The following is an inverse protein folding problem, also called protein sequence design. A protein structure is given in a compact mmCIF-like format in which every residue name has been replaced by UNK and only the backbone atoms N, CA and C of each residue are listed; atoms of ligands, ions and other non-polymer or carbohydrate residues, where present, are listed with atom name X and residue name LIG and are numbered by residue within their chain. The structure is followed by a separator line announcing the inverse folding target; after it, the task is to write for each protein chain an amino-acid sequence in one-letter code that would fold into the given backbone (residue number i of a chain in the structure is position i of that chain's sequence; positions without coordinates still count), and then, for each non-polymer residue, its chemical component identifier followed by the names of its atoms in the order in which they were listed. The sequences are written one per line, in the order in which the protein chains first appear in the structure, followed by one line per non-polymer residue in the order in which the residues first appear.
data_IF_229743647183
#
_entry.id   IF_229743647183
#
_cell.length_a   1.000
_cell.length_b   1.000
_cell.length_c   1.000
_cell.angle_alpha   90.00
_cell.angle_beta   90.00
_cell.angle_gamma   90.00
#
_symmetry.space_group_name_H-M   'P 1'
#
loop_
_entity.id
_entity.type
_entity.pdbx_description
1 polymer ?
#
# COMPACT_ATOMS: atom_id res chain seq x y z
N UNK A 1 -21.69 22.48 -0.28
CA UNK A 1 -21.01 21.71 -1.62
C UNK A 1 -20.62 22.41 -3.10
N UNK A 2 -21.25 23.51 -3.51
CA UNK A 2 -20.81 24.37 -4.37
C UNK A 2 -19.29 24.93 -4.55
N UNK A 3 -19.38 25.34 -2.92
CA UNK A 3 -17.88 26.27 -2.24
C UNK A 3 -16.83 25.66 -2.46
N UNK A 4 -17.07 24.54 -2.00
CA UNK A 4 -15.33 23.28 -1.88
C UNK A 4 -15.14 22.94 -3.38
N UNK A 5 -16.45 22.58 -3.90
CA UNK A 5 -15.89 22.92 -6.07
C UNK A 5 -15.03 23.60 -6.30
N UNK A 6 -15.45 24.78 -6.09
CA UNK A 6 -14.36 26.19 -6.23
C UNK A 6 -13.05 26.37 -5.65
N UNK A 7 -12.64 26.07 -4.69
CA UNK A 7 -11.72 25.77 -3.84
C UNK A 7 -10.28 24.62 -4.34
N UNK A 8 -11.25 23.96 -4.52
CA UNK A 8 -10.56 22.30 -4.77
C UNK A 8 -10.34 23.16 -6.68
N UNK A 9 -10.60 23.59 -7.43
CA UNK A 9 -10.77 23.95 -8.56
C UNK A 9 -9.25 25.41 -8.85
N UNK A 10 -9.74 25.98 -7.81
CA UNK A 10 -8.43 26.74 -7.91
C UNK A 10 -7.31 26.48 -7.56
N UNK A 11 -6.98 25.31 -6.59
CA UNK A 11 -6.22 24.89 -5.53
C UNK A 11 -5.28 23.64 -6.75
N UNK A 12 -6.03 22.97 -7.77
CA UNK A 12 -5.74 22.54 -9.02
C UNK A 12 -5.23 23.09 -10.12
N UNK A 13 -5.74 24.09 -10.31
CA UNK A 13 -5.47 25.37 -11.20
C UNK A 13 -3.68 26.17 -10.80
N UNK A 14 -4.15 26.20 -9.77
CA UNK A 14 -2.17 26.60 -8.94
C UNK A 14 -1.28 25.78 -9.23
N UNK A 15 -1.76 24.39 -8.84
CA UNK A 15 -0.40 23.02 -8.86
C UNK A 15 -0.43 23.35 -10.61
N UNK A 16 -1.30 23.40 -11.66
CA UNK A 16 -1.55 23.35 -13.32
C UNK A 16 -0.08 24.20 -13.44
N UNK A 17 -0.73 25.81 -13.09
CA UNK A 17 0.58 26.82 -13.19
C UNK A 17 1.30 26.80 -12.43
N UNK A 18 2.04 25.27 -11.44
CA UNK A 18 3.48 25.82 -11.17
C UNK A 18 4.02 24.71 -12.08
N UNK A 19 3.27 23.87 -12.30
CA UNK A 19 3.56 22.67 -13.40
C UNK A 19 4.29 23.44 -15.19
N UNK A 20 3.45 24.14 -15.48
CA UNK A 20 3.69 25.08 -16.67
C UNK A 20 4.94 26.05 -16.77
N UNK A 21 5.11 26.69 -15.02
CA UNK A 21 6.06 27.05 -14.81
C UNK A 21 7.17 26.43 -15.11
N UNK A 22 7.15 25.40 -14.18
CA UNK A 22 8.57 24.21 -14.58
C UNK A 22 8.92 23.59 -16.24
N UNK A 23 8.14 23.86 -17.02
CA UNK A 23 8.47 23.30 -18.53
C UNK A 23 8.57 24.53 -18.58
N UNK A 24 8.20 26.02 -18.54
CA UNK A 24 8.93 27.02 -19.30
C UNK A 24 10.13 27.39 -19.00
N UNK A 25 10.80 26.73 -17.42
CA UNK A 25 12.06 27.21 -17.07
C UNK A 25 13.24 25.87 -18.06
N UNK A 26 12.23 24.70 -18.14
CA UNK A 26 13.47 23.55 -18.65
C UNK A 26 13.54 24.37 -20.31
N UNK A 27 13.43 24.91 -20.40
CA UNK A 27 13.63 25.07 -21.95
C UNK A 27 14.76 26.45 -22.11
N UNK A 28 14.94 27.31 -21.02
CA UNK A 28 15.95 28.25 -21.60
C UNK A 28 17.17 27.55 -21.38
N UNK A 29 17.62 26.65 -21.02
CA UNK A 29 19.00 25.64 -20.61
C UNK A 29 19.63 24.83 -22.36
N UNK A 30 18.81 25.22 -23.31
CA UNK A 30 19.70 24.67 -24.82
C UNK A 30 20.56 25.43 -25.38
N UNK A 31 21.61 26.05 -24.75
CA UNK A 31 22.59 26.77 -25.29
C UNK A 31 23.69 25.95 -26.16
N UNK A 32 23.50 26.27 -27.35
CA UNK A 32 24.45 25.57 -28.72
C UNK A 32 25.68 25.30 -27.74
N UNK A 33 25.77 23.44 -27.69
CA UNK A 33 27.54 22.89 -27.74
C UNK A 33 27.81 22.63 -29.13
N UNK A 34 28.93 23.24 -29.36
CA UNK A 34 29.76 22.99 -30.55
C UNK A 34 30.38 21.37 -30.41
N UNK A 35 29.64 20.70 -31.17
CA UNK A 35 30.13 19.42 -31.41
C UNK A 35 31.71 19.29 -31.83
N UNK A 36 32.86 19.35 -31.45
CA UNK A 36 33.74 19.35 -31.42
C UNK A 36 34.59 17.68 -31.60
N UNK A 37 35.15 17.34 -32.84
CA UNK A 37 35.94 16.05 -32.55
C UNK A 37 36.32 15.53 -31.66
N UNK A 38 36.29 15.70 -30.57
CA UNK A 38 37.36 14.43 -29.39
C UNK A 38 36.88 13.70 -28.86
N UNK A 39 37.69 12.21 -29.57
CA UNK A 39 37.69 11.27 -28.96
C UNK A 39 38.28 11.39 -27.54
N UNK A 40 36.91 11.08 -26.68
CA UNK A 40 36.67 11.23 -25.27
C UNK A 40 37.54 9.48 -25.25
N UNK A 41 38.89 9.29 -24.91
CA UNK A 41 39.14 7.48 -24.50
C UNK A 41 38.33 7.73 -22.89
N UNK A 42 37.18 7.07 -23.07
CA UNK A 42 36.60 6.62 -21.84
C UNK A 42 37.26 5.98 -20.82
N UNK A 43 38.09 6.39 -20.12
CA UNK A 43 38.74 5.78 -18.56
C UNK A 43 38.02 4.34 -18.33
N UNK A 44 38.40 3.18 -18.53
CA UNK A 44 38.06 1.71 -18.00
C UNK A 44 37.45 2.26 -16.85
N UNK A 45 36.12 2.18 -16.72
CA UNK A 45 35.03 2.31 -14.37
C UNK A 45 34.94 0.85 -14.13
N UNK A 46 36.21 0.49 -13.73
CA UNK A 46 36.33 -0.98 -12.79
C UNK A 46 35.79 -0.70 -11.67
N UNK A 47 33.78 -1.19 -11.90
CA UNK A 47 33.46 -1.04 -10.32
C UNK A 47 33.70 -2.09 -9.76
N UNK A 48 34.34 -2.01 -8.95
CA UNK A 48 35.08 -3.12 -7.80
C UNK A 48 33.75 -3.32 -6.95
N UNK A 49 32.45 -4.19 -7.45
CA UNK A 49 31.52 -4.26 -6.60
C UNK A 49 32.42 -4.77 -5.05
N UNK A 50 32.55 -4.27 -4.34
CA UNK A 50 33.29 -4.93 -2.84
C UNK A 50 32.36 -5.65 -1.64
N UNK A 51 31.31 -4.96 -2.23
CA UNK A 51 30.34 -5.51 -0.61
C UNK A 51 29.05 -6.11 -1.25
N UNK A 52 28.28 -7.32 -0.78
CA UNK A 52 27.39 -7.88 -0.98
C UNK A 52 25.59 -7.48 -0.99
N UNK A 53 25.82 -7.40 -1.84
CA UNK A 53 24.18 -6.28 -1.68
C UNK A 53 23.34 -6.57 -1.09
N UNK A 54 22.69 -8.03 -0.58
CA UNK A 54 22.37 -8.41 0.31
C UNK A 54 23.06 -9.51 1.53
N UNK A 55 22.91 -9.27 2.95
CA UNK A 55 23.21 -10.28 4.03
C UNK A 55 22.54 -11.30 4.73
N UNK A 56 22.76 -11.73 4.83
CA UNK A 56 21.86 -12.88 6.05
C UNK A 56 22.12 -12.05 7.31
N UNK A 57 21.47 -11.57 7.75
CA UNK A 57 21.52 -11.61 9.77
C UNK A 57 20.25 -12.38 10.61
N UNK A 58 20.50 -12.04 12.08
CA UNK A 58 19.80 -13.06 12.79
C UNK A 58 18.17 -12.27 12.36
N UNK A 59 17.71 -11.23 11.91
CA UNK A 59 16.18 -10.79 11.38
C UNK A 59 15.97 -11.24 9.87
N UNK A 60 16.99 -11.11 9.01
CA UNK A 60 16.52 -11.80 7.86
C UNK A 60 17.62 -11.25 7.08
N UNK A 61 17.16 -11.07 5.33
CA UNK A 61 18.02 -10.55 4.44
C UNK A 61 18.03 -8.97 4.31
N UNK A 62 19.27 -8.85 4.23
CA UNK A 62 19.33 -7.18 4.76
C UNK A 62 19.91 -6.91 3.24
N UNK A 63 19.44 -5.84 3.07
CA UNK A 63 19.80 -5.45 1.42
C UNK A 63 20.27 -3.71 1.49
N UNK A 64 21.77 -3.41 1.59
CA UNK A 64 22.02 -1.98 1.27
C UNK A 64 21.51 -1.19 0.23
N UNK A 65 20.79 -0.32 -0.15
CA UNK A 65 20.24 0.68 -1.36
C UNK A 65 21.12 1.89 -1.24
N UNK A 66 21.21 2.38 -0.07
CA UNK A 66 22.10 3.32 -0.17
C UNK A 66 23.26 3.73 -0.86
N UNK A 67 24.13 4.07 -1.43
CA UNK A 67 25.56 4.26 -2.14
C UNK A 67 25.47 2.87 -3.26
N UNK A 68 24.54 2.27 -3.47
CA UNK A 68 24.70 1.36 -4.42
C UNK A 68 23.61 1.63 -5.40
N UNK A 69 24.07 0.73 -6.35
CA UNK A 69 22.78 0.75 -7.91
C UNK A 69 21.16 0.81 -7.86
N UNK A 70 20.69 0.31 -6.47
CA UNK A 70 20.00 0.41 -6.56
C UNK A 70 19.19 1.49 -6.06
N UNK A 71 19.74 2.60 -5.30
CA UNK A 71 19.32 3.97 -5.28
C UNK A 71 18.77 4.87 -6.20
N UNK A 72 19.67 4.43 -7.55
CA UNK A 72 19.09 4.96 -8.71
C UNK A 72 18.06 4.81 -9.19
N UNK A 73 17.39 3.52 -8.52
CA UNK A 73 15.83 2.94 -9.46
C UNK A 73 14.79 4.10 -8.97
N UNK A 74 13.71 4.20 -9.15
CA UNK A 74 12.49 5.62 -9.65
C UNK A 74 12.18 4.89 -8.05
N UNK A 75 11.07 4.46 -7.65
CA UNK A 75 10.48 4.07 -6.54
C UNK A 75 10.99 2.80 -5.87
N UNK A 76 10.48 2.63 -4.79
CA UNK A 76 10.86 1.61 -3.46
C UNK A 76 10.37 0.29 -4.75
N UNK A 77 9.49 0.23 -4.50
CA UNK A 77 8.62 -0.79 -5.67
C UNK A 77 9.42 -1.58 -6.72
N UNK A 78 10.50 -0.73 -7.34
CA UNK A 78 11.58 -1.45 -8.28
C UNK A 78 12.44 -1.82 -7.74
N UNK A 79 13.09 -1.29 -6.53
CA UNK A 79 14.14 -1.85 -5.76
C UNK A 79 14.15 -3.02 -4.97
N UNK A 80 12.51 -3.09 -4.49
CA UNK A 80 11.82 -4.71 -4.05
C UNK A 80 11.65 -5.51 -4.94
N UNK A 81 11.81 -5.22 -6.57
CA UNK A 81 12.03 -5.97 -7.24
C UNK A 81 13.30 -6.89 -7.35
N UNK A 82 14.05 -6.37 -7.37
CA UNK A 82 15.57 -6.57 -6.99
C UNK A 82 16.30 -7.64 -6.39
N UNK A 83 15.35 -7.87 -4.80
CA UNK A 83 15.72 -8.37 -3.55
C UNK A 83 15.56 -9.74 -3.78
N UNK A 84 16.72 -10.53 -3.09
CA UNK A 84 16.88 -12.17 -3.06
C UNK A 84 15.11 -12.43 -2.26
N UNK A 85 14.24 -13.26 -3.15
CA UNK A 85 13.23 -13.95 -2.27
C UNK A 85 11.97 -12.99 -2.71
N UNK A 86 11.86 -11.82 -3.04
CA UNK A 86 10.72 -11.33 -3.27
C UNK A 86 10.95 -10.86 -4.55
N UNK A 87 9.37 -11.68 -5.48
CA UNK A 87 8.62 -11.62 -6.52
C UNK A 87 7.72 -9.97 -6.55
N UNK A 88 7.96 -9.66 -7.48
CA UNK A 88 7.43 -8.61 -8.41
C UNK A 88 6.39 -8.94 -9.37
N UNK A 89 5.10 -9.44 -9.30
CA UNK A 89 3.98 -9.56 -10.06
C UNK A 89 3.10 -8.78 -10.38
N UNK A 90 3.50 -8.66 -11.76
CA UNK A 90 2.73 -7.00 -11.70
C UNK A 90 2.20 -5.83 -11.44
N UNK A 91 3.45 -5.70 -10.35
CA UNK A 91 3.28 -4.66 -9.29
C UNK A 91 2.35 -5.13 -8.06
N UNK A 92 2.00 -6.53 -7.78
CA UNK A 92 1.80 -7.15 -6.70
C UNK A 92 3.48 -7.70 -5.77
N UNK A 93 3.89 -7.23 -5.47
CA UNK A 93 5.02 -7.19 -4.27
C UNK A 93 4.73 -8.60 -3.46
N UNK A 94 5.38 -10.03 -3.68
CA UNK A 94 4.92 -10.93 -2.89
C UNK A 94 6.78 -11.82 -2.36
N UNK A 95 6.85 -12.06 -1.62
CA UNK A 95 7.83 -12.89 -0.59
C UNK A 95 7.33 -14.66 -1.05
N UNK A 96 8.32 -14.94 -1.88
CA UNK A 96 8.43 -16.64 -2.31
C UNK A 96 8.01 -17.61 -1.12
N UNK A 97 6.90 -18.26 -1.13
CA UNK A 97 6.19 -18.84 -0.37
C UNK A 97 5.52 -18.59 0.90
N UNK A 98 5.71 -16.85 0.66
CA UNK A 98 5.44 -16.71 1.89
C UNK A 98 3.87 -15.68 1.38
N UNK A 99 3.55 -15.58 0.10
CA UNK A 99 3.11 -14.64 -0.07
C UNK A 99 3.50 -13.38 -0.06
N UNK A 100 2.03 -12.58 0.09
CA UNK A 100 2.35 -11.14 0.31
C UNK A 100 2.73 -10.02 2.13
N UNK A 101 3.72 -9.54 1.69
CA UNK A 101 4.40 -9.00 3.09
C UNK A 101 3.50 -7.86 3.75
N UNK A 102 3.99 -7.71 4.69
CA UNK A 102 3.12 -6.74 6.17
C UNK A 102 4.62 -5.84 5.80
N UNK A 103 4.42 -4.25 5.26
CA UNK A 103 5.22 -3.52 5.09
C UNK A 103 5.64 -2.21 5.99
N UNK A 104 6.55 -2.30 7.03
CA UNK A 104 7.09 -1.36 7.88
C UNK A 104 7.94 -0.14 7.30
N UNK A 105 7.83 1.17 7.61
CA UNK A 105 8.43 2.05 6.93
C UNK A 105 9.56 2.59 8.56
N UNK A 106 10.25 2.74 8.70
CA UNK A 106 10.75 2.93 10.35
C UNK A 106 10.50 2.68 11.48
N UNK A 107 9.96 1.56 10.98
CA UNK A 107 9.20 0.74 12.25
C UNK A 107 7.78 0.84 12.62
N UNK A 108 7.10 1.79 11.17
CA UNK A 108 5.60 1.54 11.40
C UNK A 108 5.22 0.63 10.46
N UNK A 109 3.70 0.67 11.03
CA UNK A 109 3.31 -0.84 9.72
C UNK A 109 2.95 0.22 8.84
N UNK A 110 2.72 0.05 7.59
CA UNK A 110 2.16 0.97 6.49
C UNK A 110 0.76 0.18 6.58
N UNK A 111 -0.31 0.82 6.38
CA UNK A 111 -1.59 1.03 6.22
C UNK A 111 -2.01 0.96 5.13
N UNK A 112 -1.16 1.75 4.45
CA UNK A 112 -1.93 2.42 2.88
C UNK A 112 -0.58 2.03 2.20
N UNK A 113 -0.95 0.93 0.66
CA UNK A 113 0.21 0.59 0.02
C UNK A 113 0.84 1.79 -0.99
N UNK A 114 0.38 3.21 -0.94
CA UNK A 114 0.53 4.11 -1.56
C UNK A 114 1.59 4.70 -0.86
N UNK A 115 2.19 4.78 0.76
CA UNK A 115 3.54 5.22 0.78
C UNK A 115 4.45 4.41 0.42
N UNK A 116 4.29 3.10 0.38
CA UNK A 116 5.43 2.42 -0.61
C UNK A 116 5.39 2.39 -1.81
N UNK A 117 4.70 2.83 -2.74
CA UNK A 117 4.11 3.07 -4.30
C UNK A 117 5.15 4.42 -4.77
N UNK A 118 5.10 5.24 -3.49
CA UNK A 118 5.28 6.52 -3.53
C UNK A 118 6.79 7.29 -2.97
N UNK A 119 7.01 6.26 -1.78
CA UNK A 119 8.53 5.79 -1.11
C UNK A 119 9.68 6.07 -2.55
N UNK A 120 10.59 7.20 -2.53
CA UNK A 120 11.89 6.72 -3.41
C UNK A 120 12.75 6.30 -3.11
N UNK A 121 13.09 5.54 -4.23
CA UNK A 121 14.55 4.81 -4.22
C UNK A 121 16.13 5.49 -3.46
N UNK A 122 16.03 6.39 -4.17
CA UNK A 122 17.03 7.36 -3.11
C UNK A 122 16.89 7.61 -1.76
N UNK A 123 15.54 7.85 -1.17
CA UNK A 123 15.52 7.85 0.36
C UNK A 123 15.71 6.44 1.08
N UNK A 124 15.66 5.53 0.58
CA UNK A 124 15.88 4.36 1.12
C UNK A 124 17.55 4.23 1.57
N UNK A 125 17.64 3.76 3.29
CA UNK A 125 19.06 3.31 3.43
C UNK A 125 18.97 1.83 2.99
N UNK A 126 18.37 0.75 3.50
CA UNK A 126 18.41 -0.58 3.44
C UNK A 126 16.68 -0.79 3.59
N UNK A 127 16.74 -1.95 3.20
CA UNK A 127 15.67 -2.70 3.22
C UNK A 127 15.75 -4.71 3.78
N UNK A 128 15.14 -4.65 4.81
CA UNK A 128 15.64 -6.22 5.57
C UNK A 128 14.10 -7.11 5.21
N UNK A 129 14.26 -8.22 4.74
CA UNK A 129 12.62 -9.14 4.31
C UNK A 129 12.79 -10.24 5.23
N UNK A 130 11.79 -10.40 5.61
CA UNK A 130 11.76 -11.52 7.20
C UNK A 130 10.88 -12.24 6.81
N UNK A 131 11.63 -13.67 6.54
CA UNK A 131 10.82 -14.24 6.07
C UNK A 131 9.80 -15.73 7.30
N UNK A 132 10.77 -15.45 8.43
CA UNK A 132 9.97 -15.81 9.44
C UNK A 132 9.97 -15.18 11.08
N UNK A 133 8.95 -14.59 11.17
CA UNK A 133 8.31 -13.19 11.58
C UNK A 133 8.69 -13.84 13.57
N UNK A 134 9.14 -13.12 14.35
CA UNK A 134 9.09 -13.51 15.80
C UNK A 134 7.57 -13.23 16.27
N UNK A 135 7.62 -13.70 17.96
CA UNK A 135 6.48 -13.35 18.38
C UNK A 135 5.67 -12.17 18.23
N UNK A 136 6.39 -10.89 18.25
CA UNK A 136 5.83 -9.83 17.94
C UNK A 136 5.07 -9.84 17.31
N UNK A 137 4.64 -10.14 15.93
CA UNK A 137 3.73 -10.13 14.97
C UNK A 137 3.14 -10.91 15.00
N UNK A 138 1.88 -10.81 14.44
CA UNK A 138 0.53 -11.60 14.11
C UNK A 138 0.54 -12.75 14.09
N UNK A 139 0.14 -13.91 14.33
CA UNK A 139 0.02 -15.10 13.99
C UNK A 139 -0.23 -15.60 11.96
N UNK A 140 -0.58 -14.45 11.35
CA UNK A 140 -1.51 -14.51 10.16
C UNK A 140 -0.14 -14.03 9.06
N UNK A 141 0.73 -13.24 10.04
CA UNK A 141 1.85 -12.61 8.78
C UNK A 141 2.66 -13.55 8.54
N UNK A 142 3.18 -14.12 6.70
CA UNK A 142 3.69 -14.54 6.54
C UNK A 142 5.16 -14.37 6.36
N UNK A 143 5.21 -13.03 6.44
CA UNK A 143 6.88 -12.44 5.89
C UNK A 143 6.70 -10.87 6.34
N UNK A 144 7.71 -10.22 6.21
CA UNK A 144 7.91 -9.11 6.64
C UNK A 144 8.69 -7.86 5.62
N UNK A 145 8.16 -6.62 5.00
CA UNK A 145 9.63 -6.13 4.52
C UNK A 145 9.47 -5.01 5.42
N UNK A 146 10.82 -5.03 6.16
CA UNK A 146 11.10 -3.52 6.61
C UNK A 146 11.55 -2.60 5.94
N UNK A 147 11.40 -1.39 5.46
CA UNK A 147 12.02 -0.05 5.25
C UNK A 147 12.85 1.04 5.99
N UNK A 148 14.03 0.67 5.77
CA UNK A 148 14.56 1.74 6.90
C UNK A 148 14.55 3.37 5.47
N UNK A 149 14.15 4.40 6.01
CA UNK A 149 14.86 5.98 5.24
C UNK A 149 16.16 6.18 5.87
N UNK A 150 16.99 7.20 4.69
CA UNK A 150 17.97 7.46 5.23
C UNK A 150 17.32 9.01 6.11
N UNK A 151 18.23 8.91 7.26
CA UNK A 151 18.18 10.14 7.68
C UNK A 151 18.69 11.59 7.23
N UNK A 152 18.04 12.40 7.01
CA UNK A 152 18.24 13.79 6.28
C UNK A 152 19.46 14.27 7.36
N UNK A 153 20.32 15.02 6.92
CA UNK A 153 21.47 16.09 7.97
C UNK A 153 21.36 17.06 7.96
N UNK A 154 21.43 18.31 8.51
CA UNK A 154 21.44 19.53 8.23
C UNK A 154 20.46 20.28 8.57
N UNK A 155 20.26 21.68 9.00
CA UNK A 155 19.04 22.06 8.93
C UNK A 155 18.86 22.95 7.64
N UNK A 156 17.47 23.10 7.14
CA UNK A 156 16.91 24.17 6.31
C UNK A 156 15.78 23.49 5.30
N UNK A 157 15.38 23.98 4.45
CA UNK A 157 14.55 23.77 3.55
C UNK A 157 15.05 22.83 2.33
N UNK A 158 14.33 21.84 1.93
CA UNK A 158 14.75 20.93 0.81
C UNK A 158 13.40 20.50 0.28
N UNK A 159 13.41 20.17 -1.08
CA UNK A 159 12.73 19.79 -1.84
C UNK A 159 13.00 18.39 -3.03
N UNK A 160 11.74 17.66 -3.45
CA UNK A 160 11.98 16.55 -4.14
C UNK A 160 10.96 16.46 -5.28
N UNK A 161 11.04 16.44 -6.51
CA UNK A 161 9.55 16.43 -7.16
C UNK A 161 10.10 15.45 -8.48
N UNK A 162 9.20 14.58 -8.70
CA UNK A 162 9.80 13.22 -9.71
C UNK A 162 8.17 13.73 -10.64
N UNK A 163 8.40 14.47 -11.58
CA UNK A 163 7.16 14.04 -12.82
C UNK A 163 7.41 12.99 -13.59
N UNK A 164 6.27 12.37 -13.75
CA UNK A 164 6.22 11.06 -14.74
C UNK A 164 5.13 11.27 -15.84
N UNK A 165 5.51 11.55 -17.36
CA UNK A 165 4.85 11.66 -18.18
C UNK A 165 5.08 10.34 -19.12
N UNK A 166 3.98 9.40 -19.79
CA UNK A 166 4.21 8.28 -20.33
C UNK A 166 3.06 8.19 -21.19
N UNK A 167 3.39 7.37 -22.15
CA UNK A 167 2.14 6.76 -23.13
C UNK A 167 2.11 5.20 -23.27
N UNK A 168 1.16 4.88 -23.28
CA UNK A 168 0.78 3.48 -23.68
C UNK A 168 -0.53 2.74 -23.98
N UNK A 169 -0.76 3.21 -24.92
CA UNK A 169 -1.85 3.56 -25.70
C UNK A 169 -2.69 4.17 -25.55
N UNK A 170 -2.70 5.26 -23.74
CA UNK A 170 -3.12 6.07 -23.66
C UNK A 170 -1.73 7.20 -22.98
N UNK A 171 -1.96 8.49 -23.06
CA UNK A 171 -1.45 9.11 -22.26
C UNK A 171 -1.42 8.91 -20.20
N UNK A 172 -0.41 8.74 -19.86
CA UNK A 172 -0.92 8.73 -18.52
C UNK A 172 0.74 9.79 -17.63
N UNK A 173 0.36 10.38 -16.78
CA UNK A 173 0.78 11.17 -16.30
C UNK A 173 0.90 11.11 -14.69
N UNK A 174 2.18 11.13 -13.78
CA UNK A 174 2.09 11.20 -12.16
C UNK A 174 2.94 11.83 -11.45
N UNK A 175 2.99 12.72 -11.09
CA UNK A 175 3.32 14.06 -9.93
C UNK A 175 3.79 13.77 -8.56
N UNK A 176 4.78 13.77 -8.08
CA UNK A 176 5.05 13.52 -6.96
C UNK A 176 6.14 14.33 -5.77
N UNK A 177 5.85 15.48 -5.07
CA UNK A 177 6.66 16.39 -4.61
C UNK A 177 6.53 16.25 -3.01
N UNK A 178 7.99 16.38 -2.75
CA UNK A 178 8.14 16.14 -1.37
C UNK A 178 8.47 17.49 -0.78
N UNK A 179 8.28 17.90 0.23
CA UNK A 179 8.78 18.97 0.96
C UNK A 179 9.33 18.07 2.36
N UNK A 180 10.68 19.24 2.73
CA UNK A 180 10.91 18.82 4.06
C UNK A 180 11.89 20.27 4.89
N UNK A 181 10.93 20.61 6.51
CA UNK A 181 12.33 21.65 6.52
C UNK A 181 12.55 21.09 8.41
N UNK A 182 13.90 21.32 7.95
CA UNK A 182 14.55 20.95 9.32
C UNK A 182 15.32 21.91 9.82
N UNK A 183 15.11 21.54 11.47
CA UNK A 183 15.44 23.40 12.25
C UNK A 183 15.86 22.38 13.73
N UNK A 184 17.07 21.75 13.92
CA UNK A 184 17.78 21.57 15.16
C UNK A 184 17.55 19.79 15.16
N UNK A 185 16.72 19.66 16.13
CA UNK A 185 15.75 17.90 16.29
C UNK A 185 14.56 17.85 15.71
N UNK A 186 13.99 18.73 15.08
CA UNK A 186 12.76 19.23 14.44
C UNK A 186 12.83 18.92 12.69
N UNK A 187 11.92 17.85 12.46
CA UNK A 187 11.82 17.58 11.22
C UNK A 187 10.22 18.27 10.51
N UNK A 188 10.10 18.86 9.95
CA UNK A 188 8.78 19.09 9.37
C UNK A 188 8.69 18.64 8.14
N UNK A 189 7.32 17.70 7.29
CA UNK A 189 7.56 16.97 5.92
C UNK A 189 6.36 17.36 5.82
N UNK A 190 6.15 16.94 4.21
CA UNK A 190 5.07 17.21 3.71
C UNK A 190 5.13 16.15 2.13
N UNK A 191 4.54 15.43 1.59
CA UNK A 191 4.46 15.28 0.64
C UNK A 191 2.97 15.43 -0.54
N UNK A 192 2.77 15.44 -1.78
CA UNK A 192 1.59 15.66 -2.45
C UNK A 192 2.13 14.72 -3.72
N UNK A 193 1.02 13.87 -3.53
CA UNK A 193 1.25 12.86 -4.86
C UNK A 193 -0.04 12.94 -5.73
N UNK A 194 -0.31 13.25 -7.12
CA UNK A 194 -1.24 12.98 -8.52
C UNK A 194 -0.52 11.96 -9.04
N UNK A 195 -1.71 11.40 -9.13
CA UNK A 195 -1.87 10.33 -10.02
C UNK A 195 -2.97 10.40 -11.26
N UNK A 196 -2.83 10.33 -12.52
CA UNK A 196 -4.11 10.13 -13.37
C UNK A 196 -3.59 9.29 -14.88
N UNK A 197 -4.31 8.43 -14.89
CA UNK A 197 -4.34 6.95 -15.96
C UNK A 197 -5.16 6.92 -16.59
N UNK A 198 -5.04 6.27 -17.79
CA UNK A 198 -6.16 5.12 -18.50
C UNK A 198 -5.47 4.09 -18.61
N UNK A 199 -6.25 2.57 -18.74
CA UNK A 199 -6.25 1.34 -18.79
C UNK A 199 -7.51 0.83 -19.45
N UNK A 200 -7.22 -0.19 -20.29
CA UNK A 200 -7.90 -1.07 -21.27
C UNK A 200 -7.26 -2.57 -20.95
N UNK A 201 -8.28 -3.11 -20.82
CA UNK A 201 -8.72 -4.70 -20.25
C UNK A 201 -9.52 -5.20 -21.30
N UNK A 202 -8.93 -6.67 -21.47
CA UNK A 202 -10.14 -7.82 -22.60
C UNK A 202 -9.76 -8.76 -22.05
N UNK A 203 -10.88 -9.33 -21.11
CA UNK A 203 -10.93 -10.90 -21.03
C UNK A 203 -11.46 -11.41 -21.42
N UNK A 204 -11.18 -13.11 -21.86
CA UNK A 204 -12.27 -14.11 -22.19
C UNK A 204 -12.34 -15.11 -20.86
N UNK A 205 -13.47 -15.07 -20.59
CA UNK A 205 -13.51 -16.47 -19.72
C UNK A 205 -14.34 -17.64 -20.39
N UNK A 206 -13.77 -19.04 -20.51
CA UNK A 206 -14.65 -20.43 -20.70
C UNK A 206 -14.96 -20.89 -19.49
N UNK A 207 -16.23 -21.27 -19.24
CA UNK A 207 -16.72 -22.22 -17.76
C UNK A 207 -17.57 -23.00 -18.79
N UNK A 208 -16.51 -24.57 -18.11
CA UNK A 208 -17.56 -25.43 -18.46
C UNK A 208 -18.60 -26.33 -17.25
N UNK A 209 -19.54 -26.96 -17.62
CA UNK A 209 -20.62 -27.41 -16.21
C UNK A 209 -21.36 -29.00 -17.04
N UNK A 210 -21.04 -29.95 -16.19
CA UNK A 210 -21.19 -31.52 -16.93
C UNK A 210 -22.00 -31.76 -15.62
N UNK A 211 -23.49 -31.20 -16.02
CA UNK A 211 -24.32 -31.82 -15.39
C UNK A 211 -25.48 -33.29 -16.03
N UNK A 212 -26.64 -33.02 -16.95
CA UNK A 212 -27.14 -34.32 -17.30
C UNK A 212 -26.77 -33.90 -18.92
N UNK A 213 -25.91 -32.30 -19.28
CA UNK A 213 -25.48 -32.26 -20.61
C UNK A 213 -24.49 -31.36 -20.51
N UNK A 214 -23.60 -31.57 -21.34
CA UNK A 214 -22.39 -30.21 -20.93
C UNK A 214 -22.80 -28.96 -21.35
N UNK A 215 -22.70 -28.03 -20.77
CA UNK A 215 -23.07 -26.77 -20.37
C UNK A 215 -21.79 -25.70 -20.69
N UNK A 216 -21.36 -25.06 -21.66
CA UNK A 216 -20.70 -24.09 -21.86
C UNK A 216 -20.72 -22.88 -21.94
N UNK A 217 -20.35 -21.44 -21.02
CA UNK A 217 -20.16 -20.15 -21.22
C UNK A 217 -19.36 -19.96 -21.59
N UNK A 218 -19.18 -19.17 -22.91
CA UNK A 218 -18.47 -18.08 -23.16
C UNK A 218 -18.44 -16.86 -22.77
N UNK A 219 -17.85 -16.07 -22.11
CA UNK A 219 -17.94 -14.56 -22.00
C UNK A 219 -16.76 -14.16 -21.85
N UNK A 220 -17.00 -12.79 -23.35
CA UNK A 220 -15.76 -11.78 -23.37
C UNK A 220 -15.59 -10.49 -22.57
N UNK A 221 -15.63 -9.79 -22.06
CA UNK A 221 -15.10 -8.24 -21.24
C UNK A 221 -14.46 -7.89 -22.00
N UNK A 222 -14.77 -6.32 -22.61
CA UNK A 222 -13.55 -5.16 -22.38
C UNK A 222 -14.03 -4.19 -21.78
N UNK A 223 -12.84 -3.87 -20.76
CA UNK A 223 -13.35 -2.61 -20.02
C UNK A 223 -12.23 -1.46 -20.32
N UNK A 224 -12.90 -0.34 -19.67
CA UNK A 224 -11.68 0.91 -19.84
C UNK A 224 -11.45 1.73 -18.63
N UNK A 225 -10.87 2.16 -18.06
CA UNK A 225 -10.94 2.39 -16.65
C UNK A 225 -9.83 3.84 -16.58
N UNK A 226 -10.58 5.04 -15.99
CA UNK A 226 -9.86 6.08 -15.65
C UNK A 226 -10.30 6.07 -14.22
N UNK A 227 -8.68 6.21 -13.83
CA UNK A 227 -7.90 6.25 -13.01
C UNK A 227 -7.34 7.65 -12.57
N UNK A 228 -7.93 8.21 -11.46
CA UNK A 228 -6.97 9.49 -10.28
C UNK A 228 -6.77 9.16 -8.96
N UNK A 229 -5.46 9.38 -8.68
CA UNK A 229 -5.20 9.79 -7.75
C UNK A 229 -4.61 11.28 -7.11
N UNK A 230 -4.77 11.08 -6.05
CA UNK A 230 -4.68 12.62 -5.03
C UNK A 230 -4.30 11.99 -3.83
N UNK A 231 -3.31 12.35 -3.14
CA UNK A 231 -2.51 12.27 -2.20
C UNK A 231 -1.56 13.10 -1.53
N UNK A 232 -2.17 13.27 -0.16
CA UNK A 232 -1.23 14.31 0.79
C UNK A 232 -0.93 13.53 2.26
N UNK A 233 0.37 13.85 2.40
CA UNK A 233 1.12 13.29 3.22
C UNK A 233 1.53 14.24 4.17
N UNK A 234 1.58 15.12 5.59
CA UNK A 234 2.57 15.75 5.73
C UNK A 234 2.58 15.24 7.40
N UNK A 235 3.66 15.95 8.28
CA UNK A 235 3.76 15.44 9.55
C UNK A 235 5.46 15.83 10.10
N UNK A 236 5.86 15.79 11.31
CA UNK A 236 6.35 16.09 12.06
C UNK A 236 7.33 14.60 12.44
N UNK A 237 8.47 14.73 12.25
CA UNK A 237 9.81 14.00 13.52
C UNK A 237 10.70 14.81 14.17
N UNK A 238 10.49 14.79 15.46
CA UNK A 238 11.73 15.17 16.82
C UNK A 238 12.12 13.82 17.58
N UNK A 239 13.47 14.41 17.04
CA UNK A 239 14.74 13.32 17.71
C UNK A 239 15.30 14.12 18.50
N UNK A 240 15.44 14.65 19.78
CA UNK A 240 16.39 14.97 20.75
C UNK A 240 17.91 14.12 21.19
N UNK A 241 17.74 13.26 20.93
CA UNK A 241 18.76 11.66 20.85
C UNK A 241 18.51 10.23 20.30
N UNK A 242 19.38 9.64 20.62
CA UNK A 242 19.53 8.52 19.87
C UNK A 242 18.07 7.50 20.85
N UNK A 243 18.31 8.14 21.95
CA UNK A 243 17.23 7.54 23.09
C UNK A 243 16.46 8.07 23.04
N UNK A 244 15.56 9.22 22.21
CA UNK A 244 14.00 9.70 22.42
C UNK A 244 14.02 10.47 20.96
N UNK A 245 12.77 9.86 20.38
CA UNK A 245 12.33 10.13 18.93
C UNK A 245 10.96 10.01 19.00
N UNK A 246 10.16 11.14 18.83
CA UNK A 246 8.77 10.90 18.41
C UNK A 246 8.12 11.94 17.18
N UNK A 247 7.06 11.51 16.58
CA UNK A 247 6.64 12.22 15.83
C UNK A 247 5.01 11.78 15.34
N UNK A 248 4.53 12.90 14.49
CA UNK A 248 3.09 12.08 13.74
C UNK A 248 3.25 12.30 12.61
N UNK A 249 2.18 11.94 11.34
CA UNK A 249 2.32 12.01 9.93
C UNK A 249 0.19 11.65 10.11
N UNK A 250 -0.36 12.64 9.27
CA UNK A 250 -1.78 12.79 8.88
C UNK A 250 -1.90 12.51 7.42
N UNK A 251 -2.28 11.54 6.52
CA UNK A 251 -2.35 11.32 5.31
C UNK A 251 -3.75 11.55 5.34
N UNK A 252 -4.40 11.84 3.79
CA UNK A 252 -5.36 11.85 2.79
C UNK A 252 -5.45 10.80 1.39
N UNK A 253 -5.98 10.46 0.78
CA UNK A 253 -5.85 9.65 -0.40
C UNK A 253 -7.18 10.05 -0.98
N UNK A 254 -7.40 10.48 -2.02
CA UNK A 254 -8.50 10.18 -2.62
C UNK A 254 -8.49 9.67 -4.00
N UNK A 255 -8.87 8.67 -4.44
CA UNK A 255 -8.73 7.53 -5.83
C UNK A 255 -10.09 7.73 -6.21
N UNK A 256 -10.33 8.80 -7.13
CA UNK A 256 -12.06 8.62 -8.06
C UNK A 256 -11.65 7.82 -9.20
N UNK A 257 -12.17 6.44 -9.73
CA UNK A 257 -12.29 5.83 -10.47
C UNK A 257 -13.34 5.78 -11.85
N UNK A 258 -13.23 5.81 -12.74
CA UNK A 258 -14.40 5.35 -13.61
C UNK A 258 -14.09 4.21 -14.65
N UNK A 259 -15.00 3.34 -14.87
CA UNK A 259 -14.73 1.79 -15.36
C UNK A 259 -16.15 1.68 -16.70
N UNK A 260 -15.93 1.74 -17.85
CA UNK A 260 -17.06 1.18 -18.80
C UNK A 260 -16.44 -0.25 -19.23
N UNK A 261 -17.37 -0.97 -19.29
CA UNK A 261 -17.01 -2.33 -19.56
C UNK A 261 -18.16 -2.57 -20.33
N UNK A 262 -17.81 -2.99 -22.08
CA UNK A 262 -19.12 -4.28 -22.83
C UNK A 262 -18.17 -5.61 -22.07
N UNK A 263 -19.53 -6.38 -22.20
CA UNK A 263 -19.36 -7.57 -22.22
C UNK A 263 -20.66 -8.54 -23.10
N UNK A 264 -20.13 -9.73 -23.32
CA UNK A 264 -20.57 -10.66 -24.33
C UNK A 264 -20.47 -12.23 -23.44
N UNK A 265 -21.97 -12.52 -23.59
CA UNK A 265 -21.93 -13.86 -22.87
C UNK A 265 -22.49 -14.89 -23.85
N UNK A 266 -22.31 -16.35 -24.13
CA UNK A 266 -22.94 -17.02 -24.68
C UNK A 266 -23.15 -18.26 -24.30
N UNK A 267 -23.97 -18.88 -23.95
CA UNK A 267 -24.17 -19.60 -23.30
C UNK A 267 -24.78 -21.18 -24.42
N UNK A 268 -23.57 -22.10 -24.40
CA UNK A 268 -24.12 -23.47 -24.87
C UNK A 268 -24.51 -24.58 -24.11
N UNK A 269 -25.58 -25.70 -24.89
CA UNK A 269 -26.04 -26.59 -24.26
C UNK A 269 -25.58 -27.97 -25.29
N UNK A 270 -24.77 -28.94 -25.29
CA UNK A 270 -24.01 -29.80 -26.41
C UNK A 270 -23.48 -29.79 -27.55
N UNK A 271 -23.15 -28.49 -27.33
CA UNK A 271 -22.53 -27.57 -28.56
C UNK A 271 -23.20 -26.69 -29.17
N UNK A 272 -25.04 -26.47 -29.07
CA UNK A 272 -25.66 -25.69 -29.27
C UNK A 272 -26.03 -24.84 -28.57
N UNK A 273 -25.92 -23.49 -29.36
CA UNK A 273 -25.99 -21.57 -28.77
C UNK A 273 -27.43 -22.10 -28.09
N UNK A 274 -27.81 -21.86 -26.96
CA UNK A 274 -29.27 -21.60 -25.91
C UNK A 274 -29.32 -20.14 -26.02
N UNK A 275 -28.24 -19.49 -25.31
CA UNK A 275 -28.37 -17.76 -25.25
C UNK A 275 -27.01 -17.09 -25.73
N UNK A 276 -27.57 -16.07 -26.09
CA UNK A 276 -26.25 -15.17 -26.31
C UNK A 276 -26.60 -13.67 -25.05
N UNK A 277 -26.55 -12.91 -24.47
CA UNK A 277 -26.56 -11.63 -23.87
C UNK A 277 -25.37 -10.74 -24.02
N UNK A 278 -25.77 -9.13 -24.12
CA UNK A 278 -24.28 -8.76 -24.51
C UNK A 278 -25.40 -7.56 -22.96
N UNK A 279 -24.27 -7.03 -22.19
CA UNK A 279 -24.34 -5.87 -21.30
C UNK A 279 -23.22 -4.98 -21.70
N UNK A 280 -24.07 -3.37 -20.89
CA UNK A 280 -22.35 -2.37 -20.99
C UNK A 280 -22.90 -2.27 -19.50
N UNK A 281 -21.68 -1.82 -18.59
CA UNK A 281 -21.35 -1.19 -17.30
C UNK A 281 -20.54 -0.82 -17.05
N UNK A 282 -21.29 1.11 -16.97
CA UNK A 282 -20.85 1.74 -16.41
C UNK A 282 -20.46 1.95 -14.53
N UNK A 283 -19.41 1.83 -14.13
CA UNK A 283 -18.50 1.69 -12.52
C UNK A 283 -18.27 3.39 -12.08
N UNK A 284 -18.35 3.77 -11.27
CA UNK A 284 -17.98 5.17 -10.62
C UNK A 284 -17.89 4.76 -9.22
N UNK A 285 -16.78 4.81 -9.02
CA UNK A 285 -15.84 4.05 -7.94
C UNK A 285 -15.54 5.82 -6.93
N UNK A 286 -15.37 6.04 -5.89
CA UNK A 286 -14.55 7.29 -5.44
C UNK A 286 -14.20 6.79 -3.45
N UNK A 287 -13.25 6.53 -3.56
CA UNK A 287 -12.35 5.98 -2.45
C UNK A 287 -11.90 6.72 -1.59
N UNK A 288 -11.97 7.86 -0.35
CA UNK A 288 -11.41 8.50 0.47
C UNK A 288 -10.70 8.10 1.75
N UNK A 289 -10.06 8.04 1.88
CA UNK A 289 -9.18 7.57 3.30
C UNK A 289 -8.18 8.95 3.80
N UNK A 290 -8.60 8.97 5.46
CA UNK A 290 -7.44 9.44 5.91
C UNK A 290 -7.29 8.59 6.93
N UNK A 291 -5.41 8.80 7.31
CA UNK A 291 -4.51 8.11 8.32
C UNK A 291 -4.14 8.97 9.23
N UNK A 292 -4.10 8.91 10.46
CA UNK A 292 -3.33 9.44 11.14
C UNK A 292 -2.33 8.32 11.90
N UNK A 293 -0.63 8.45 11.97
CA UNK A 293 0.03 7.69 12.57
C UNK A 293 0.97 8.70 13.59
N UNK A 294 1.20 7.75 14.54
CA UNK A 294 1.88 8.63 15.87
C UNK A 294 2.96 7.34 16.35
N UNK A 295 4.32 7.95 16.50
CA UNK A 295 5.28 7.12 17.17
C UNK A 295 5.74 7.83 18.58
N UNK A 296 6.50 7.38 19.11
CA UNK A 296 7.72 7.34 20.15
C UNK A 296 8.34 6.63 20.76
N UNK A 297 9.48 6.59 20.67
CA UNK A 297 10.75 5.55 20.69
C UNK A 297 11.42 5.95 22.16
N UNK A 298 11.90 5.56 23.10
CA UNK A 298 11.93 6.24 24.55
C UNK A 298 13.40 4.87 25.10
N UNK A 299 14.45 5.15 25.09
CA UNK A 299 15.74 5.09 26.35
C UNK A 299 15.58 4.92 27.28
N UNK A 300 15.15 4.02 28.32
CA UNK A 300 15.52 4.31 29.93
C UNK A 300 16.31 3.59 30.39
N UNK A 301 17.53 3.81 30.77
CA UNK A 301 18.73 2.88 31.52
C UNK A 301 18.98 1.70 29.65
N UNK A 302 18.76 0.93 30.54
CA UNK A 302 19.32 -0.28 29.37
C UNK A 302 17.57 -0.65 28.71
N UNK A 303 16.61 -0.19 29.16
CA UNK A 303 15.42 -0.34 28.43
C UNK A 303 15.16 0.07 26.88
N UNK A 304 14.30 -0.35 25.86
CA UNK A 304 14.23 0.21 24.81
C UNK A 304 12.69 0.14 24.80
N UNK A 305 12.11 1.38 24.59
CA UNK A 305 10.26 1.43 24.90
C UNK A 305 10.17 1.76 23.42
N UNK A 306 9.05 1.26 22.89
CA UNK A 306 8.42 1.66 21.44
C UNK A 306 7.04 1.38 21.72
N UNK A 307 6.31 2.82 21.30
CA UNK A 307 5.18 2.92 20.94
C UNK A 307 4.29 3.13 19.68
N UNK A 308 3.55 3.04 19.09
CA UNK A 308 2.88 3.30 18.09
C UNK A 308 1.72 2.89 17.72
N UNK A 309 0.97 4.09 17.41
CA UNK A 309 -0.58 4.44 17.28
C UNK A 309 -1.16 4.84 16.21
N UNK A 310 -1.86 4.21 15.20
CA UNK A 310 -2.49 4.43 14.43
C UNK A 310 -4.40 4.71 14.47
N UNK A 311 -4.71 5.77 13.42
CA UNK A 311 -6.52 6.28 13.30
C UNK A 311 -6.42 5.86 11.64
N UNK A 312 -7.31 5.09 11.29
CA UNK A 312 -7.29 5.36 10.09
C UNK A 312 -9.65 5.49 9.59
N UNK A 313 -9.97 6.31 8.81
CA UNK A 313 -11.08 5.82 8.46
C UNK A 313 -11.32 6.01 7.04
N UNK A 314 -12.38 5.31 6.47
CA UNK A 314 -11.92 5.40 4.85
C UNK A 314 -13.64 5.18 4.57
N UNK A 315 -13.89 5.73 3.46
CA UNK A 315 -15.22 5.57 2.90
C UNK A 315 -15.04 5.26 1.32
N UNK A 316 -15.98 4.73 0.83
CA UNK A 316 -15.82 3.91 -0.65
C UNK A 316 -17.70 4.38 -0.99
N UNK A 317 -17.68 4.83 -2.00
CA UNK A 317 -18.84 5.15 -2.63
C UNK A 317 -18.73 4.19 -4.34
N UNK A 318 -19.62 3.81 -4.62
CA UNK A 318 -19.76 2.89 -5.91
C UNK A 318 -20.62 2.89 -6.38
N UNK A 319 -21.14 3.29 -7.71
CA UNK A 319 -22.33 3.41 -8.37
C UNK A 319 -22.12 2.54 -9.44
N UNK A 320 -22.72 1.66 -9.83
CA UNK A 320 -22.88 0.76 -11.04
C UNK A 320 -24.03 1.14 -11.88
N UNK A 321 -24.18 1.28 -13.31
CA UNK A 321 -25.19 1.18 -14.12
C UNK A 321 -24.85 0.22 -15.25
N UNK A 322 -26.05 -0.48 -15.33
CA UNK A 322 -25.80 -2.40 -15.63
C UNK A 322 -27.08 -2.17 -16.77
N UNK A 323 -26.65 -2.20 -18.01
CA UNK A 323 -27.74 -2.14 -19.26
C UNK A 323 -27.33 -3.47 -19.73
N UNK A 324 -28.56 -4.33 -20.00
CA UNK A 324 -27.99 -5.52 -20.15
C UNK A 324 -29.24 -5.70 -21.83
N UNK A 325 -28.74 -6.00 -23.02
CA UNK A 325 -29.69 -6.64 -23.61
C UNK A 325 -30.11 -8.06 -24.30
N UNK A 326 -30.97 -8.68 -23.29
CA UNK A 326 -31.32 -10.38 -23.52
C UNK A 326 -32.61 -10.00 -23.88
N UNK A 327 -32.95 -9.54 -25.30
CA UNK A 327 -34.88 -9.99 -25.86
C UNK A 327 -35.63 -8.84 -25.45
N UNK A 328 -35.50 -9.04 -23.27
CA UNK A 328 -35.64 -7.59 -23.05
C UNK A 328 -34.84 -6.76 -22.29
N UNK A 329 -34.71 -5.62 -22.68
CA UNK A 329 -33.63 -4.77 -22.33
C UNK A 329 -34.17 -4.60 -20.81
N UNK A 330 -33.16 -4.96 -19.64
CA UNK A 330 -33.63 -5.04 -18.13
C UNK A 330 -32.32 -3.09 -18.22
N UNK A 331 -32.38 -2.32 -17.34
CA UNK A 331 -31.28 -1.41 -17.08
C UNK A 331 -31.96 -0.97 -15.45
N UNK A 332 -30.47 -1.36 -14.89
CA UNK A 332 -30.48 -1.35 -13.20
C UNK A 332 -29.19 -0.52 -12.38
N UNK A 333 -29.59 -0.07 -11.54
CA UNK A 333 -28.34 0.74 -10.65
C UNK A 333 -28.23 0.02 -9.56
N UNK A 334 -26.96 0.05 -9.31
CA UNK A 334 -26.47 -0.94 -8.08
C UNK A 334 -25.84 0.65 -6.90
N UNK A 335 -26.14 0.75 -5.92
CA UNK A 335 -25.10 2.16 -5.55
C UNK A 335 -24.72 0.95 -4.11
N UNK A 336 -23.37 1.21 -3.93
CA UNK A 336 -22.64 0.72 -2.89
C UNK A 336 -21.95 1.78 -1.67
N UNK A 337 -22.21 1.81 -0.58
CA UNK A 337 -21.47 2.37 -0.05
C UNK A 337 -20.72 2.04 1.63
N UNK A 338 -19.39 1.62 1.35
CA UNK A 338 -18.85 1.29 2.40
C UNK A 338 -18.42 2.12 3.23
N UNK A 339 -17.54 2.19 4.62
CA UNK A 339 -17.35 2.95 5.50
C UNK A 339 -16.38 1.75 6.52
N UNK A 340 -15.34 2.32 6.37
CA UNK A 340 -14.33 1.44 7.36
C UNK A 340 -13.86 2.38 8.37
N UNK A 341 -13.33 1.52 9.57
CA UNK A 341 -12.33 2.28 11.09
C UNK A 341 -11.79 1.40 11.37
N UNK A 342 -10.35 2.14 11.55
CA UNK A 342 -9.27 0.96 12.79
C UNK A 342 -8.22 2.17 13.52
N UNK A 343 -8.07 1.50 15.06
CA UNK A 343 -7.50 1.96 15.47
C UNK A 343 -6.78 0.80 15.83
N UNK A 344 -5.21 0.93 15.88
CA UNK A 344 -4.47 -0.02 16.04
C UNK A 344 -2.99 0.74 16.90
N UNK A 345 -2.51 -0.08 18.40
CA UNK A 345 -2.05 0.56 19.07
C UNK A 345 -0.53 -0.33 19.19
N UNK A 346 0.34 -0.42 19.45
CA UNK A 346 1.90 -1.37 19.60
C UNK A 346 2.29 -0.70 20.87
N UNK A 347 2.49 -1.46 21.98
CA UNK A 347 3.17 -1.07 22.92
C UNK A 347 4.44 -2.16 23.24
N UNK A 348 6.14 -2.00 22.78
CA UNK A 348 7.01 -2.68 23.00
C UNK A 348 7.94 -2.40 24.12
N UNK A 349 8.64 -3.62 24.54
CA UNK A 349 9.97 -3.06 25.25
C UNK A 349 10.77 -4.26 25.23
N UNK A 350 12.23 -3.75 25.55
CA UNK A 350 12.95 -4.57 24.89
C UNK A 350 14.47 -4.31 25.90
N UNK A 351 15.04 -5.30 26.78
CA UNK A 351 15.86 -5.12 27.52
C UNK A 351 17.37 -6.01 27.25
N UNK A 352 18.19 -5.58 27.13
CA UNK A 352 19.56 -6.78 26.48
C UNK A 352 19.25 -7.88 27.79
N UNK A 353 19.26 -8.98 27.60
CA UNK A 353 19.24 -10.31 28.28
C UNK A 353 20.36 -10.93 27.63
N UNK A 354 21.49 -11.72 29.06
CA UNK A 354 22.29 -12.48 28.75
C UNK A 354 23.17 -12.11 27.20
N UNK A 355 23.66 -13.06 26.29
CA UNK A 355 24.15 -12.49 25.10
C UNK A 355 23.30 -12.13 23.75
N UNK A 356 21.75 -12.28 24.10
CA UNK A 356 21.24 -11.10 23.54
C UNK A 356 20.03 -10.11 23.92
N UNK A 357 18.86 -10.31 23.87
CA UNK A 357 17.94 -9.71 23.91
C UNK A 357 16.33 -10.09 24.36
N UNK A 358 16.06 -10.18 25.62
CA UNK A 358 14.88 -10.49 25.78
C UNK A 358 13.88 -8.97 26.07
N UNK A 359 12.41 -9.38 24.97
CA UNK A 359 11.27 -8.35 24.58
C UNK A 359 9.69 -8.87 25.22
N UNK A 360 9.11 -8.00 25.17
CA UNK A 360 7.73 -7.98 25.24
C UNK A 360 6.77 -6.98 25.11
N UNK A 361 5.98 -6.91 24.54
CA UNK A 361 4.64 -6.16 24.39
C UNK A 361 3.46 -6.68 24.07
N UNK A 362 2.35 -5.66 23.51
CA UNK A 362 0.76 -5.38 23.65
C UNK A 362 0.83 -5.01 22.26
N UNK A 363 -0.34 -5.90 21.40
CA UNK A 363 -1.07 -5.18 20.58
C UNK A 363 -2.35 -5.14 20.88
N UNK A 364 -2.82 -4.17 20.43
CA UNK A 364 -4.38 -3.95 20.44
C UNK A 364 -4.84 -2.69 19.42
N UNK A 365 -5.86 -3.93 18.56
CA UNK A 365 -6.69 -3.00 17.41
C UNK A 365 -7.81 -3.92 17.04
N UNK A 366 -8.86 -2.45 16.81
CA UNK A 366 -9.98 -2.31 17.22
C UNK A 366 -10.76 -1.86 15.50
N UNK A 367 -11.48 -2.26 14.86
CA UNK A 367 -11.87 -2.30 13.53
C UNK A 367 -13.08 -2.27 13.28
N UNK A 368 -13.38 -1.60 12.33
CA UNK A 368 -15.32 -1.51 12.08
C UNK A 368 -15.30 -1.41 10.54
N UNK A 369 -16.08 -2.36 9.85
CA UNK A 369 -16.18 -2.38 8.17
C UNK A 369 -18.09 -2.68 8.19
N UNK A 370 -18.79 -1.48 7.74
CA UNK A 370 -19.83 -1.67 7.30
C UNK A 370 -20.15 -1.68 5.84
N UNK A 371 -20.89 -1.96 4.59
CA UNK A 371 -21.30 -1.91 3.30
C UNK A 371 -22.50 -2.10 3.36
N UNK A 372 -23.23 -0.94 2.71
CA UNK A 372 -24.34 -0.94 2.26
C UNK A 372 -24.49 -1.13 1.10
N UNK A 373 -25.58 -2.33 0.13
CA UNK A 373 -25.81 -2.13 -0.82
C UNK A 373 -27.12 -2.00 -1.05
N UNK A 374 -27.75 -0.78 -2.84
CA UNK A 374 -28.76 -0.41 -3.00
C UNK A 374 -28.89 -1.20 -3.93
N UNK A 375 -29.67 -1.99 -5.07
CA UNK A 375 -29.90 -2.08 -5.90
C UNK A 375 -31.54 -1.65 -6.86
N UNK A 376 -31.29 -1.15 -7.68
CA UNK A 376 -32.80 -0.95 -8.57
C UNK A 376 -33.45 -2.73 -9.06
N UNK A 377 -32.59 -3.48 -9.02
CA UNK A 377 -33.27 -4.73 -9.62
C UNK A 377 -33.97 -5.77 -8.69
N UNK A 378 -35.13 -6.06 -8.56
CA UNK A 378 -36.11 -6.37 -7.56
C UNK A 378 -35.49 -7.72 -7.54
N UNK A 379 -34.59 -8.50 -8.49
CA UNK A 379 -34.18 -9.86 -8.22
C UNK A 379 -32.98 -9.59 -7.11
N UNK A 380 -31.96 -8.77 -6.89
CA UNK A 380 -30.82 -8.50 -6.36
C UNK A 380 -31.22 -7.64 -5.47
N UNK A 381 -31.46 -8.21 -4.24
CA UNK A 381 -31.61 -7.49 -2.76
C UNK A 381 -30.66 -7.01 -2.31
N UNK A 382 -30.77 -5.37 -1.94
CA UNK A 382 -30.05 -4.77 -1.10
C UNK A 382 -29.13 -5.43 0.26
N UNK A 383 -28.10 -5.19 0.37
CA UNK A 383 -27.26 -5.60 1.61
C UNK A 383 -27.10 -4.76 3.10
N UNK A 384 -27.21 -5.08 3.79
CA UNK A 384 -26.43 -4.35 4.71
C UNK A 384 -25.62 -5.30 5.62
N UNK A 385 -24.01 -4.73 5.61
CA UNK A 385 -23.23 -6.16 6.51
C UNK A 385 -22.29 -5.34 6.95
N UNK A 386 -22.09 -5.73 8.26
CA UNK A 386 -21.08 -4.88 9.59
C UNK A 386 -20.20 -6.09 9.77
N UNK A 387 -18.54 -5.57 10.05
CA UNK A 387 -18.24 -6.21 10.56
C UNK A 387 -17.24 -5.61 11.37
N UNK A 388 -17.32 -6.15 12.78
CA UNK A 388 -16.98 -5.53 14.17
C UNK A 388 -15.40 -6.75 14.81
N UNK A 389 -14.27 -5.62 14.69
CA UNK A 389 -13.38 -6.58 15.04
C UNK A 389 -12.13 -6.15 16.16
N UNK A 390 -12.63 -6.96 17.38
CA UNK A 390 -11.43 -6.92 18.56
C UNK A 390 -10.47 -7.11 18.58
N UNK A 391 -8.99 -7.21 18.67
CA UNK A 391 -7.73 -7.98 18.84
C UNK A 391 -6.88 -7.30 19.64
N UNK A 392 -6.70 -8.44 20.64
CA UNK A 392 -5.67 -7.70 21.65
C UNK A 392 -4.95 -9.26 21.79
N UNK A 393 -3.03 -8.43 22.00
CA UNK A 393 -1.82 -9.63 22.13
C UNK A 393 -1.04 -9.27 22.86
N UNK A 394 -0.40 -10.61 23.32
CA UNK A 394 0.35 -10.36 24.44
C UNK A 394 1.58 -11.03 24.17
N UNK A 395 2.95 -10.63 23.51
CA UNK A 395 3.99 -11.47 23.16
C UNK A 395 4.76 -11.20 24.26
N UNK A 396 5.94 -12.32 24.36
CA UNK A 396 7.25 -12.36 24.75
C UNK A 396 7.99 -13.03 24.20
N UNK A 397 9.27 -12.53 23.67
CA UNK A 397 10.51 -13.23 22.91
C UNK A 397 11.96 -12.98 23.41
N UNK A 398 12.64 -13.81 23.42
CA UNK A 398 14.19 -13.84 23.60
C UNK A 398 14.88 -14.41 22.23
N UNK A 399 15.80 -13.42 22.54
CA UNK A 399 16.80 -13.45 21.04
C UNK A 399 18.24 -14.26 21.49
N UNK A 400 18.70 -15.13 21.84
CA UNK A 400 20.30 -15.10 22.04
C UNK A 400 21.21 -15.66 20.87
N UNK A 401 22.20 -15.62 21.23
CA UNK A 401 23.85 -15.53 20.26
C UNK A 401 24.59 -16.10 21.41
N UNK A 402 24.52 -17.50 20.62
CA UNK A 402 26.13 -18.66 21.21
C UNK A 402 26.94 -18.93 20.24
N UNK A 403 27.82 -18.24 19.94
CA UNK A 403 28.87 -18.24 18.76
C UNK A 403 28.83 -17.72 17.45
N UNK A 404 28.25 -18.55 16.50
CA UNK A 404 27.63 -18.44 15.50
C UNK A 404 26.03 -18.78 15.33
N UNK A 405 25.88 -19.22 16.12
CA UNK A 405 24.35 -19.72 16.71
C UNK A 405 23.72 -18.49 16.82
N UNK A 406 22.32 -18.21 16.39
CA UNK A 406 21.29 -17.58 17.40
C UNK A 406 20.52 -18.09 17.15
N UNK A 407 19.74 -18.27 18.13
CA UNK A 407 18.36 -19.00 18.54
C UNK A 407 17.06 -17.93 18.98
N UNK A 408 15.83 -17.74 18.75
CA UNK A 408 15.11 -16.81 19.12
C UNK A 408 13.81 -18.13 20.09
N UNK A 409 12.98 -18.00 20.76
CA UNK A 409 11.89 -18.32 21.70
C UNK A 409 10.90 -17.17 22.02
N UNK A 410 9.93 -17.51 22.10
CA UNK A 410 8.87 -16.48 22.07
C UNK A 410 7.47 -17.29 22.02
N UNK A 411 6.29 -16.62 22.54
CA UNK A 411 5.10 -16.72 22.45
C UNK A 411 4.51 -15.52 22.56
N UNK A 412 3.28 -16.06 21.95
CA UNK A 412 2.10 -14.82 21.63
C UNK A 412 0.66 -15.24 22.01
N UNK A 413 0.22 -14.73 22.89
CA UNK A 413 -1.12 -14.90 22.76
C UNK A 413 -2.08 -13.98 22.13
N UNK A 414 -3.16 -14.51 21.47
CA UNK A 414 -4.23 -13.71 20.96
C UNK A 414 -5.59 -14.18 20.89
N UNK A 415 -6.07 -13.05 21.44
CA UNK A 415 -7.58 -12.51 21.43
C UNK A 415 -8.24 -11.99 20.68
N UNK A 416 -9.35 -12.84 20.14
CA UNK A 416 -10.10 -11.84 18.73
C UNK A 416 -11.88 -12.13 18.73
N UNK A 417 -12.42 -11.06 18.68
CA UNK A 417 -13.59 -11.19 18.87
C UNK A 417 -13.91 -10.50 17.45
N UNK A 418 -14.74 -11.21 16.74
CA UNK A 418 -15.54 -10.56 15.37
C UNK A 418 -16.79 -11.03 15.53
N UNK A 419 -17.74 -9.58 15.32
CA UNK A 419 -18.80 -9.84 15.59
C UNK A 419 -19.49 -9.52 13.68
N UNK A 420 -19.91 -10.35 13.14
CA UNK A 420 -20.50 -10.15 11.99
C UNK A 420 -22.35 -9.84 12.21
N UNK A 421 -22.94 -8.85 11.36
CA UNK A 421 -24.22 -8.31 11.09
C UNK A 421 -24.42 -8.43 9.75
N UNK A 422 -25.78 -8.80 9.68
CA UNK A 422 -26.73 -8.83 8.17
C UNK A 422 -27.90 -7.93 8.35
N UNK A 423 -28.12 -7.03 8.05
CA UNK A 423 -29.10 -6.36 8.29
C UNK A 423 -29.39 -5.23 9.76
N UNK A 424 -28.36 -5.46 10.59
CA UNK A 424 -28.66 -4.64 11.34
C UNK A 424 -28.59 -5.61 12.88
N UNK A 425 -28.63 -7.44 12.53
CA UNK A 425 -28.95 -7.94 13.28
C UNK A 425 -27.84 -9.44 13.33
N UNK A 426 -26.97 -9.72 14.52
CA UNK A 426 -25.99 -9.91 14.78
C UNK A 426 -26.34 -11.73 14.15
N UNK A 427 -24.74 -11.73 13.22
CA UNK A 427 -24.91 -13.56 12.48
C UNK A 427 -24.42 -14.27 13.45
N UNK A 428 -25.08 -15.18 14.31
CA UNK A 428 -23.76 -15.57 15.38
C UNK A 428 -23.48 -17.09 14.86
N UNK A 429 -23.58 -17.26 13.57
CA UNK A 429 -22.74 -18.02 12.76
C UNK A 429 -21.40 -17.83 12.28
N UNK A 430 -21.49 -16.49 11.93
CA UNK A 430 -20.07 -15.77 11.62
C UNK A 430 -19.72 -14.70 12.18
N UNK A 431 -20.16 -14.58 13.98
CA UNK A 431 -19.23 -14.11 14.66
C UNK A 431 -18.92 -15.62 15.50
N UNK A 432 -16.83 -15.06 15.91
CA UNK A 432 -16.38 -16.04 16.38
C UNK A 432 -15.86 -15.21 18.01
N UNK A 433 -15.79 -15.84 18.64
CA UNK A 433 -14.52 -15.60 19.53
C UNK A 433 -13.64 -16.26 19.95
N UNK A 434 -12.59 -16.32 19.54
CA UNK A 434 -10.98 -17.50 19.79
C UNK A 434 -9.62 -16.86 20.49
N UNK A 435 -9.61 -17.27 21.02
CA UNK A 435 -8.04 -17.38 22.16
C UNK A 435 -6.89 -18.80 21.03
N UNK A 436 -5.59 -18.06 21.25
CA UNK A 436 -4.69 -18.24 19.97
C UNK A 436 -3.73 -18.27 21.20
N UNK A 437 -2.62 -19.41 21.06
CA UNK A 437 -1.62 -19.32 21.90
C UNK A 437 -0.82 -20.30 20.78
N UNK A 438 0.72 -19.31 20.26
CA UNK A 438 1.62 -19.41 19.36
C UNK A 438 2.76 -19.77 20.18
N UNK A 439 4.05 -20.68 19.68
CA UNK A 439 4.98 -20.52 20.12
C UNK A 439 6.15 -20.17 18.70
N UNK A 440 7.58 -19.61 19.09
CA UNK A 440 8.24 -19.10 17.80
C UNK A 440 9.61 -19.74 18.03
#
# INVERSE_FOLDING_TARGET
MKMLDFKVKRFVGIIFHLILAQICLAQTGIANQNFGKDTLQLREVVVRATRPLAKLNSEGFVTEVKGTVLEKLGFAKDVMGMLPGVLNNNGSIEVFGKGKPVFYINGHIVRNNIEVEQLKANQIDKITVITNPGSRYASTVGSIIKITTIKKVGDGFSFDNIATIGYRNYLYGKDNLDLNYRIDNLDVFGTFGFEKGKDTNSSKNVQNSWLSSHHQQNTTMKSTQHSNLIDGKWGFDFSSSPKLSFGAFYQVSYAPTKTNSSIMSSLYSDDVIESETSAYKDIKLRDLEHLLDGYCHGGWGKWNLEMTFDLMWKKIRENQNVIEQTGINQDFGIKDVGHARLMATELYASHPFLKGNFSFGVDFTNSSREENSESENSIMAGENNKIQELNMAYYVETMQHLGNVTFRIGGRYEHVNSEYFIGGRKNHEQSHVYDKLLGV
#
